data_IF_777114688629
#
_entry.id   IF_777114688629
#
_cell.length_a   1.000
_cell.length_b   1.000
_cell.length_c   1.000
_cell.angle_alpha   90.00
_cell.angle_beta   90.00
_cell.angle_gamma   90.00
#
_symmetry.space_group_name_H-M   'P 1'
#
loop_
_entity.id
_entity.type
_entity.pdbx_description
1 polymer ?
#
# COMPACT_ATOMS: atom_id res chain seq x y z
N UNK A 1 -26.77 23.04 16.08
CA UNK A 1 -26.05 22.81 14.57
C UNK A 1 -26.42 21.56 13.91
N UNK A 2 -27.21 22.51 12.80
CA UNK A 2 -27.28 21.18 11.25
C UNK A 2 -26.51 21.25 10.39
N UNK A 3 -25.75 20.46 10.44
CA UNK A 3 -24.56 19.92 9.45
C UNK A 3 -25.54 19.91 8.17
N UNK A 4 -25.13 20.82 7.37
CA UNK A 4 -26.00 21.03 5.67
C UNK A 4 -25.85 19.75 4.98
N UNK A 5 -26.70 18.90 4.73
CA UNK A 5 -27.60 17.48 4.15
C UNK A 5 -26.35 17.74 3.26
N UNK A 6 -26.39 19.07 2.03
CA UNK A 6 -25.58 19.44 1.14
C UNK A 6 -24.66 19.33 0.93
N UNK A 7 -23.95 19.44 2.15
CA UNK A 7 -22.27 19.94 2.47
C UNK A 7 -21.99 18.79 2.91
N UNK A 8 -22.66 18.02 3.62
CA UNK A 8 -22.14 16.64 3.50
C UNK A 8 -22.57 15.56 2.18
N UNK A 9 -23.44 15.44 1.88
CA UNK A 9 -23.40 14.65 0.44
C UNK A 9 -22.18 15.51 -0.56
N UNK A 10 -21.68 16.56 -0.39
CA UNK A 10 -20.88 17.43 -1.26
C UNK A 10 -19.85 16.84 -1.41
N UNK A 11 -19.24 16.70 0.48
CA UNK A 11 -17.76 16.05 0.98
C UNK A 11 -18.14 14.10 0.79
N UNK A 12 -18.98 14.10 0.90
CA UNK A 12 -19.19 12.42 0.68
C UNK A 12 -18.78 12.30 -1.30
N UNK A 13 -19.26 13.06 -2.17
CA UNK A 13 -19.27 12.91 -3.73
C UNK A 13 -17.24 13.47 -3.51
N UNK A 14 -16.91 14.46 -2.76
CA UNK A 14 -15.65 14.60 -2.98
C UNK A 14 -14.80 13.20 -2.38
N UNK A 15 -14.78 12.75 -1.51
CA UNK A 15 -14.38 11.90 -0.78
C UNK A 15 -14.50 10.79 -1.59
N UNK A 16 -15.46 10.01 -2.40
CA UNK A 16 -15.83 9.10 -3.52
C UNK A 16 -14.74 9.68 -4.59
N UNK A 17 -15.19 11.11 -5.47
CA UNK A 17 -14.02 11.29 -6.58
C UNK A 17 -12.57 10.88 -6.65
N UNK A 18 -12.23 11.40 -4.75
CA UNK A 18 -11.10 11.28 -4.62
C UNK A 18 -10.46 9.93 -4.60
N UNK A 19 -11.49 9.14 -3.86
CA UNK A 19 -10.97 8.06 -3.45
C UNK A 19 -10.96 7.02 -5.08
N UNK A 20 -11.84 7.17 -5.75
CA UNK A 20 -11.91 6.32 -7.38
C UNK A 20 -10.91 6.73 -8.14
N UNK A 21 -10.54 8.37 -7.99
CA UNK A 21 -9.48 8.98 -8.99
C UNK A 21 -7.77 8.22 -8.70
N UNK A 22 -7.74 8.24 -7.59
CA UNK A 22 -6.44 7.52 -6.87
C UNK A 22 -5.93 6.33 -6.85
N UNK A 23 -7.56 5.57 -6.96
CA UNK A 23 -7.54 3.90 -7.08
C UNK A 23 -6.70 3.94 -8.50
N UNK A 24 -7.68 5.01 -9.47
CA UNK A 24 -7.38 4.48 -10.34
C UNK A 24 -5.73 4.73 -11.30
N UNK A 25 -5.10 6.19 -10.30
CA UNK A 25 -4.13 6.24 -10.40
C UNK A 25 -2.97 5.20 -10.41
N UNK A 26 -3.26 4.08 -9.18
CA UNK A 26 -2.75 3.18 -8.33
C UNK A 26 -2.63 2.06 -9.28
N UNK A 27 -4.02 1.80 -9.73
CA UNK A 27 -4.14 0.77 -10.82
C UNK A 27 -2.92 0.76 -11.88
N UNK A 28 -3.46 2.39 -12.55
CA UNK A 28 -2.49 2.77 -13.99
C UNK A 28 -0.56 2.76 -13.61
N UNK A 29 -0.20 3.04 -12.62
CA UNK A 29 0.90 2.90 -12.05
C UNK A 29 1.24 1.31 -11.45
N UNK A 30 0.63 0.42 -11.20
CA UNK A 30 0.58 -1.19 -10.97
C UNK A 30 1.04 -1.46 -12.39
N UNK A 31 -0.01 -0.86 -13.44
CA UNK A 31 -0.29 -1.56 -14.92
C UNK A 31 1.37 -1.05 -15.53
N UNK A 32 1.61 -0.04 -15.45
CA UNK A 32 2.86 0.88 -16.32
C UNK A 32 4.37 0.09 -15.82
N UNK A 33 4.48 0.03 -14.41
CA UNK A 33 5.51 -0.41 -13.77
C UNK A 33 5.76 -2.38 -14.12
N UNK A 34 4.03 -2.97 -13.97
CA UNK A 34 4.81 -4.26 -14.70
C UNK A 34 4.15 -4.33 -16.04
N UNK A 35 4.52 -3.30 -17.20
CA UNK A 35 5.18 -3.27 -18.37
C UNK A 35 6.72 -2.78 -18.84
N UNK A 36 6.99 -1.92 -17.82
CA UNK A 36 7.96 -1.20 -18.28
C UNK A 36 9.17 -2.04 -17.29
N UNK A 37 8.97 -2.71 -16.62
CA UNK A 37 10.20 -3.63 -15.76
C UNK A 37 10.38 -5.29 -16.60
N UNK A 38 11.70 -5.18 -17.06
CA UNK A 38 11.95 -6.52 -17.75
C UNK A 38 11.24 -7.60 -17.27
N UNK A 39 11.12 -8.89 -17.58
CA UNK A 39 10.11 -9.94 -17.31
C UNK A 39 11.67 -10.74 -16.26
N UNK A 40 13.07 -10.45 -16.53
CA UNK A 40 13.67 -11.33 -15.90
C UNK A 40 14.19 -10.58 -14.27
N UNK A 41 13.66 -9.36 -14.07
CA UNK A 41 13.46 -8.79 -12.68
C UNK A 41 12.30 -8.72 -12.37
N UNK A 42 12.07 -9.01 -10.93
CA UNK A 42 10.93 -9.43 -10.19
C UNK A 42 9.93 -9.09 -10.12
N UNK A 43 8.95 -8.71 -10.83
CA UNK A 43 7.82 -8.19 -10.91
C UNK A 43 7.19 -7.26 -9.58
N UNK A 44 7.16 -6.19 -9.10
CA UNK A 44 6.68 -5.87 -7.50
C UNK A 44 5.27 -6.03 -8.01
N UNK A 45 4.44 -5.66 -8.83
CA UNK A 45 3.16 -6.27 -8.75
C UNK A 45 2.70 -7.19 -9.76
N UNK A 46 1.95 -7.79 -9.31
CA UNK A 46 1.20 -9.15 -10.47
C UNK A 46 -0.35 -9.06 -10.36
N UNK A 47 -0.94 -8.08 -11.16
CA UNK A 47 -2.35 -7.67 -11.51
C UNK A 47 -3.11 -7.86 -10.48
N UNK A 48 -2.89 -6.86 -9.06
CA UNK A 48 -3.21 -6.59 -8.46
C UNK A 48 -5.05 -6.55 -7.84
N UNK A 49 -5.24 -5.91 -9.27
CA UNK A 49 -6.85 -5.48 -9.07
C UNK A 49 -7.81 -6.99 -9.43
N UNK A 50 -7.09 -7.80 -9.77
CA UNK A 50 -7.80 -9.53 -10.09
C UNK A 50 -7.45 -10.18 -8.87
N UNK A 51 -7.61 -9.30 -7.80
CA UNK A 51 -7.25 -10.43 -6.27
C UNK A 51 -8.45 -10.80 -5.65
N UNK A 52 -8.96 -12.23 -5.56
CA UNK A 52 -10.13 -12.50 -5.07
C UNK A 52 -10.35 -12.96 -3.53
N UNK A 53 -9.31 -12.48 -3.21
CA UNK A 53 -9.00 -12.46 -1.54
C UNK A 53 -7.91 -11.31 -0.65
N UNK A 54 -8.39 -11.24 0.43
CA UNK A 54 -6.86 -10.26 0.92
C UNK A 54 -5.88 -10.93 1.00
N UNK A 55 -5.98 -12.52 0.91
CA UNK A 55 -4.89 -13.28 0.84
C UNK A 55 -4.10 -13.09 -0.12
N UNK A 56 -5.01 -13.23 -1.21
CA UNK A 56 -4.42 -13.04 -2.44
C UNK A 56 -3.56 -12.07 -3.17
N UNK A 57 -4.06 -10.85 -2.46
CA UNK A 57 -3.56 -9.54 -2.65
C UNK A 57 -2.34 -9.59 -2.20
N UNK A 58 -2.52 -9.49 -1.17
CA UNK A 58 -0.89 -9.16 0.14
C UNK A 58 -0.10 -10.27 -0.14
N UNK A 59 -0.36 -11.55 -0.59
CA UNK A 59 0.77 -12.62 -0.55
C UNK A 59 1.05 -12.96 -1.90
N UNK A 60 0.54 -12.44 -2.81
CA UNK A 60 0.68 -12.93 -4.14
C UNK A 60 0.75 -11.38 -5.46
N UNK A 61 0.40 -10.74 -4.78
CA UNK A 61 -0.08 -9.65 -5.79
C UNK A 61 0.45 -8.27 -5.76
N UNK A 62 0.50 -7.81 -4.63
CA UNK A 62 0.82 -6.82 -3.71
C UNK A 62 2.59 -6.47 -3.39
N UNK A 63 2.98 -6.18 -3.74
CA UNK A 63 4.73 -5.96 -3.34
C UNK A 63 5.19 -7.01 -2.71
N UNK A 64 5.38 -7.93 -4.06
CA UNK A 64 6.24 -9.15 -3.96
C UNK A 64 7.61 -8.87 -3.38
N UNK A 65 8.29 -8.34 -3.52
CA UNK A 65 9.53 -7.81 -2.89
C UNK A 65 9.33 -7.64 -1.54
N UNK A 66 8.44 -6.73 -0.81
CA UNK A 66 8.51 -7.07 0.48
C UNK A 66 7.85 -8.18 1.19
N UNK A 67 6.65 -8.99 0.80
CA UNK A 67 6.57 -10.32 0.89
C UNK A 67 7.60 -11.19 1.28
N UNK A 68 8.16 -11.40 -0.04
CA UNK A 68 9.74 -11.84 -0.05
C UNK A 68 11.02 -11.62 1.41
N UNK A 69 10.70 -10.49 1.56
CA UNK A 69 11.54 -9.91 2.67
C UNK A 69 10.98 -10.29 3.69
N UNK A 70 10.04 -10.15 3.81
CA UNK A 70 9.23 -10.19 5.26
C UNK A 70 8.87 -11.92 5.67
N UNK A 71 8.88 -12.78 4.65
CA UNK A 71 8.55 -14.00 4.85
C UNK A 71 9.53 -14.55 5.47
N UNK A 72 11.03 -14.90 5.44
CA UNK A 72 12.31 -15.50 5.85
C UNK A 72 12.36 -14.55 7.28
N UNK A 73 12.11 -13.08 7.46
CA UNK A 73 13.07 -12.65 8.66
C UNK A 73 11.28 -12.34 9.53
N UNK A 74 10.15 -12.30 9.17
CA UNK A 74 10.05 -12.07 10.43
C UNK A 74 8.52 -13.62 10.54
N UNK A 75 7.25 -13.67 9.43
CA UNK A 75 6.96 -14.99 9.45
C UNK A 75 7.52 -16.23 9.71
N UNK A 76 8.16 -16.35 9.04
CA UNK A 76 8.60 -18.43 9.34
C UNK A 76 9.19 -18.24 10.92
N UNK A 77 10.22 -17.08 11.26
CA UNK A 77 10.37 -17.14 12.95
C UNK A 77 9.30 -17.30 13.62
N UNK A 78 8.12 -16.07 13.12
CA UNK A 78 7.26 -16.25 14.09
C UNK A 78 6.24 -17.29 14.25
N UNK A 79 6.00 -18.39 12.92
CA UNK A 79 5.15 -19.46 12.83
C UNK A 79 6.30 -20.12 13.97
N UNK A 80 7.66 -20.52 14.04
CA UNK A 80 8.43 -21.65 14.71
C UNK A 80 7.71 -21.15 16.06
N UNK A 81 8.09 -19.85 16.37
CA UNK A 81 7.52 -19.32 17.82
C UNK A 81 6.28 -19.69 18.55
N UNK A 82 5.11 -19.18 17.12
CA UNK A 82 4.16 -19.45 17.76
C UNK A 82 3.59 -20.95 18.09
N UNK A 83 4.26 -21.53 16.67
CA UNK A 83 4.21 -23.18 16.92
C UNK A 83 4.24 -24.27 18.26
N UNK A 84 5.47 -23.39 19.03
CA UNK A 84 5.29 -24.18 20.24
C UNK A 84 4.11 -23.80 21.52
N UNK A 85 3.94 -22.76 21.14
CA UNK A 85 2.53 -21.73 22.42
C UNK A 85 1.43 -22.50 22.11
N UNK A 86 1.17 -22.85 20.73
CA UNK A 86 -0.37 -22.45 19.74
C UNK A 86 -0.42 -24.20 19.15
N UNK A 87 0.30 -24.56 18.61
CA UNK A 87 0.42 -25.72 18.15
C UNK A 87 0.73 -25.23 16.71
N UNK A 88 1.57 -26.11 15.77
CA UNK A 88 1.31 -25.60 14.09
C UNK A 88 0.53 -25.39 13.63
N UNK A 89 -0.99 -25.72 13.90
CA UNK A 89 -1.85 -25.45 13.24
C UNK A 89 -2.75 -24.75 13.29
N UNK A 90 -2.68 -23.77 13.99
CA UNK A 90 -2.81 -22.28 14.70
C UNK A 90 -1.71 -21.22 14.12
N UNK A 91 -0.01 -21.54 14.65
CA UNK A 91 0.57 -20.70 14.69
C UNK A 91 0.74 -19.45 13.27
N UNK A 92 0.20 -19.96 12.33
CA UNK A 92 0.12 -19.15 10.98
C UNK A 92 -0.52 -17.55 11.36
N UNK A 93 -1.60 -18.17 12.73
CA UNK A 93 -2.81 -16.71 12.42
C UNK A 93 -1.71 -15.39 13.34
N UNK A 94 -1.20 -15.40 14.40
CA UNK A 94 -0.33 -15.03 15.37
C UNK A 94 1.06 -14.36 14.21
N UNK A 95 1.76 -15.41 13.50
CA UNK A 95 2.12 -14.77 12.91
C UNK A 95 2.14 -13.89 11.28
N UNK A 96 0.72 -14.08 11.01
CA UNK A 96 0.43 -12.71 9.77
C UNK A 96 0.07 -11.17 10.78
N UNK A 97 -0.28 -11.62 11.93
CA UNK A 97 -0.53 -10.21 12.63
C UNK A 97 0.83 -9.66 12.37
N UNK A 98 1.79 -10.31 13.31
CA UNK A 98 2.77 -10.10 13.65
C UNK A 98 3.99 -9.60 12.17
N UNK A 99 3.49 -9.98 11.32
CA UNK A 99 4.48 -9.63 10.26
C UNK A 99 3.63 -7.80 9.49
N UNK A 100 2.36 -7.97 9.41
CA UNK A 100 1.91 -7.03 9.15
C UNK A 100 2.11 -6.02 10.39
N UNK A 101 1.95 -6.18 11.41
CA UNK A 101 2.75 -4.87 13.07
C UNK A 101 4.21 -4.39 12.28
N UNK A 102 4.99 -5.28 12.29
CA UNK A 102 6.46 -5.16 11.51
C UNK A 102 6.22 -4.17 10.31
N UNK A 103 5.65 -4.81 9.14
CA UNK A 103 5.38 -3.76 7.89
C UNK A 103 4.78 -2.64 8.67
N UNK A 104 3.65 -1.99 9.23
CA UNK A 104 3.31 -0.70 9.59
C UNK A 104 4.64 0.12 10.81
N UNK A 105 5.18 -0.49 11.26
CA UNK A 105 6.22 -0.02 11.77
C UNK A 105 7.00 0.47 11.50
N UNK A 106 7.65 -0.26 9.62
CA UNK A 106 8.42 -0.14 9.25
C UNK A 106 8.01 0.90 8.21
N UNK A 107 6.36 1.26 7.91
CA UNK A 107 6.05 2.27 7.28
C UNK A 107 5.76 3.84 8.11
N UNK A 108 5.83 3.56 9.08
CA UNK A 108 5.99 4.56 10.37
C UNK A 108 7.64 5.07 10.13
N UNK A 109 8.42 4.46 10.27
CA UNK A 109 10.23 4.46 10.53
C UNK A 109 10.09 5.19 8.90
N UNK A 110 9.93 4.50 7.81
CA UNK A 110 9.93 4.93 6.62
C UNK A 110 9.74 6.67 6.41
N UNK A 111 8.28 6.99 6.93
CA UNK A 111 7.49 8.61 7.19
C UNK A 111 8.01 9.69 7.84
N UNK A 112 8.74 9.13 9.11
CA UNK A 112 9.57 9.49 9.90
C UNK A 112 10.85 9.87 9.51
N UNK A 113 11.84 9.01 8.48
CA UNK A 113 12.95 10.00 7.63
C UNK A 113 12.45 10.97 6.58
N UNK A 114 11.42 10.83 5.67
CA UNK A 114 11.41 11.71 4.59
C UNK A 114 10.87 13.12 5.40
N UNK A 115 10.00 12.94 6.53
CA UNK A 115 9.59 14.12 7.12
C UNK A 115 10.38 14.85 8.09
N UNK A 116 11.63 14.26 8.71
CA UNK A 116 12.50 14.89 9.28
C UNK A 116 13.72 15.24 7.89
N UNK A 117 13.67 14.88 6.46
CA UNK A 117 14.72 15.35 5.17
C UNK A 117 14.40 16.92 5.26
N UNK A 118 12.80 17.40 5.41
CA UNK A 118 12.34 18.34 5.03
C UNK A 118 11.99 19.87 6.19
N UNK A 119 12.77 19.57 7.23
CA UNK A 119 12.52 20.31 8.67
C UNK A 119 13.93 20.66 8.73
N UNK A 120 14.30 21.88 8.33
CA UNK A 120 15.16 22.39 9.32
C UNK A 120 15.08 23.30 10.78
N UNK A 121 13.67 22.72 10.79
CA UNK A 121 13.17 23.02 12.09
C UNK A 121 12.78 21.86 13.21
N UNK A 122 13.49 22.02 14.70
CA UNK A 122 13.09 20.99 15.30
C UNK A 122 11.79 21.00 15.50
N UNK A 123 11.26 20.24 15.05
CA UNK A 123 9.54 20.27 15.02
C UNK A 123 9.14 18.94 15.72
N UNK A 124 9.21 18.30 17.34
CA UNK A 124 8.88 16.82 17.39
C UNK A 124 8.22 16.55 16.71
N UNK A 125 8.31 15.33 16.60
CA UNK A 125 7.47 14.08 15.17
C UNK A 125 6.67 13.40 15.99
N UNK A 126 5.24 13.49 15.59
CA UNK A 126 4.05 12.99 15.76
C UNK A 126 4.02 11.64 14.95
N UNK A 127 3.96 10.95 16.11
CA UNK A 127 3.85 9.12 15.23
C UNK A 127 2.62 9.83 14.97
N UNK A 128 2.05 8.96 13.48
CA UNK A 128 1.16 9.32 12.91
C UNK A 128 0.35 7.72 12.65
N UNK A 129 -0.38 6.72 13.59
CA UNK A 129 -0.52 5.44 13.66
C UNK A 129 -1.53 5.42 13.22
N UNK A 130 -2.13 5.98 11.97
CA UNK A 130 -3.10 5.84 10.76
C UNK A 130 -2.73 4.65 9.78
N UNK A 131 -1.16 4.57 9.49
CA UNK A 131 -0.44 3.98 8.37
C UNK A 131 -0.61 2.47 9.20
N UNK A 132 -0.50 2.60 11.08
CA UNK A 132 -0.15 1.28 11.55
C UNK A 132 -1.27 0.48 11.65
N UNK A 133 -2.11 1.05 11.95
CA UNK A 133 -3.94 0.99 12.16
C UNK A 133 -4.30 0.18 11.06
N UNK A 134 -3.83 0.78 9.84
CA UNK A 134 -3.95 0.40 8.43
C UNK A 134 -3.78 -0.81 8.01
N UNK A 135 -2.00 -1.30 8.90
CA UNK A 135 -2.00 -2.48 8.18
C UNK A 135 -2.36 -3.48 9.35
N UNK A 136 -2.34 -2.97 10.77
CA UNK A 136 -2.64 -3.69 11.83
C UNK A 136 -3.95 -4.77 11.58
N UNK A 137 -5.28 -3.87 10.97
CA UNK A 137 -6.40 -4.27 10.41
C UNK A 137 -6.81 -5.09 9.37
N UNK A 138 -5.66 -5.08 7.86
CA UNK A 138 -5.48 -5.99 6.84
C UNK A 138 -4.88 -7.02 7.66
N UNK A 139 -4.13 -7.33 8.61
CA UNK A 139 -3.10 -8.10 9.32
C UNK A 139 -4.38 -9.07 9.80
N UNK A 140 -5.15 -8.65 11.12
CA UNK A 140 -6.07 -9.46 11.31
C UNK A 140 -7.39 -9.65 10.78
N UNK A 141 -8.07 -9.34 9.84
CA UNK A 141 -8.83 -9.54 8.55
C UNK A 141 -8.35 -10.46 7.93
N UNK A 142 -7.34 -10.67 7.59
CA UNK A 142 -6.23 -12.04 6.53
C UNK A 142 -5.91 -13.09 7.84
N UNK A 143 -5.70 -13.05 8.90
CA UNK A 143 -5.87 -14.11 9.89
C UNK A 143 -7.24 -14.52 10.55
N UNK A 144 -8.44 -13.98 10.58
CA UNK A 144 -9.26 -14.21 10.62
C UNK A 144 -10.08 -14.81 9.52
N UNK A 145 -9.79 -14.26 8.01
CA UNK A 145 -9.89 -15.40 6.77
C UNK A 145 -8.96 -16.66 6.49
N UNK A 146 -8.29 -16.69 7.30
CA UNK A 146 -7.19 -17.72 7.13
C UNK A 146 -7.77 -18.95 7.88
N UNK A 147 -8.26 -18.53 9.58
CA UNK A 147 -8.95 -19.05 10.30
C UNK A 147 -10.60 -19.52 9.90
N UNK A 148 -11.14 -18.58 9.35
CA UNK A 148 -12.64 -19.03 8.46
C UNK A 148 -12.23 -20.31 7.37
N UNK A 149 -11.09 -20.05 6.59
CA UNK A 149 -10.97 -21.48 5.91
C UNK A 149 -10.84 -22.48 6.67
N UNK A 150 -10.12 -22.23 7.80
CA UNK A 150 -9.40 -23.88 8.17
C UNK A 150 -10.45 -24.18 8.88
N UNK A 151 -11.32 -23.84 9.75
CA UNK A 151 -12.69 -24.12 10.45
C UNK A 151 -13.61 -24.87 9.64
N UNK A 152 -14.07 -24.03 8.75
CA UNK A 152 -15.37 -24.27 8.09
C UNK A 152 -15.07 -25.79 6.25
N UNK A 153 -13.54 -25.28 5.82
CA UNK A 153 -12.94 -26.37 4.90
C UNK A 153 -14.22 -26.25 4.27
N UNK A 154 -14.43 -24.82 2.92
CA UNK A 154 -15.75 -24.66 2.17
C UNK A 154 -15.36 -25.74 1.11
N UNK A 155 -16.46 -26.02 0.55
CA UNK A 155 -16.36 -27.43 -0.27
C UNK A 155 -16.33 -26.52 -1.72
N UNK A 156 -16.78 -25.33 -1.63
CA UNK A 156 -16.87 -24.31 -2.99
C UNK A 156 -16.75 -22.66 -2.43
N UNK A 157 -16.11 -22.23 -3.99
CA UNK A 157 -15.95 -20.70 -3.56
C UNK A 157 -17.52 -19.85 -3.51
N UNK A 158 -17.53 -19.91 -2.29
CA UNK A 158 -19.31 -19.45 -2.11
C UNK A 158 -20.04 -17.85 -2.82
N UNK A 159 -18.72 -17.30 -3.35
CA UNK A 159 -18.79 -16.12 -4.16
C UNK A 159 -18.28 -16.65 -5.76
N UNK A 160 -19.11 -15.99 -6.28
CA UNK A 160 -18.82 -15.69 -8.56
C UNK A 160 -17.26 -14.95 -7.96
N UNK A 161 -16.09 -14.99 -8.66
CA UNK A 161 -14.80 -14.89 -8.53
C UNK A 161 -14.81 -13.30 -8.83
N UNK A 162 -16.07 -12.90 -9.80
CA UNK A 162 -16.00 -11.20 -10.06
C UNK A 162 -16.36 -10.31 -8.55
N UNK A 163 -17.16 -11.32 -8.02
CA UNK A 163 -18.11 -10.46 -6.92
C UNK A 163 -16.60 -10.69 -5.77
N UNK A 164 -15.71 -11.24 -5.74
CA UNK A 164 -14.94 -11.77 -4.26
C UNK A 164 -14.06 -10.90 -4.80
N UNK A 165 -13.55 -10.11 -6.81
CA UNK A 165 -12.56 -9.62 -6.70
C UNK A 165 -12.69 -8.08 -6.10
N UNK A 166 -13.98 -7.83 -6.54
CA UNK A 166 -15.14 -6.35 -6.63
C UNK A 166 -14.94 -6.27 -5.03
N UNK A 167 -15.40 -6.85 -3.95
CA UNK A 167 -15.42 -6.71 -2.76
C UNK A 167 -13.54 -6.82 -1.91
N UNK A 168 -12.90 -7.46 -2.39
CA UNK A 168 -11.26 -7.70 -2.41
C UNK A 168 -10.94 -5.96 -2.27
N UNK A 169 -11.02 -5.57 -3.60
CA UNK A 169 -10.71 -4.34 -4.08
C UNK A 169 -11.33 -3.11 -3.35
N UNK A 170 -12.48 -3.46 -3.41
CA UNK A 170 -13.30 -2.22 -2.79
C UNK A 170 -12.82 -1.94 -1.16
N UNK A 171 -12.88 -3.19 -0.54
CA UNK A 171 -12.27 -3.18 0.80
C UNK A 171 -10.62 -2.45 0.88
N UNK A 172 -9.87 -3.29 0.08
CA UNK A 172 -8.12 -2.73 -0.11
C UNK A 172 -8.29 -1.62 -0.52
N UNK A 173 -8.49 -0.90 -1.19
CA UNK A 173 -8.76 0.74 -2.07
C UNK A 173 -9.28 1.55 -0.59
N UNK A 174 -10.29 1.19 -0.25
CA UNK A 174 -10.82 2.15 0.49
C UNK A 174 -10.57 2.27 1.54
N UNK A 175 -9.76 1.27 3.15
CA UNK A 175 -9.08 1.11 3.78
C UNK A 175 -8.01 2.28 3.48
N UNK A 176 -6.75 1.46 2.47
CA UNK A 176 -5.91 2.22 1.93
C UNK A 176 -5.81 4.45 1.65
N UNK A 177 -7.19 4.60 0.85
CA UNK A 177 -7.41 5.83 1.09
C UNK A 177 -8.11 6.47 2.29
N UNK A 178 -8.64 5.93 3.11
CA UNK A 178 -9.03 6.55 4.24
C UNK A 178 -8.08 6.42 5.54
N UNK A 179 -7.08 5.67 5.73
CA UNK A 179 -5.91 5.50 6.24
C UNK A 179 -4.62 5.89 6.05
N UNK A 180 -3.84 5.21 4.95
CA UNK A 180 -2.58 5.14 4.54
C UNK A 180 -2.31 6.71 3.34
N UNK A 181 -3.67 7.31 2.77
CA UNK A 181 -3.38 7.78 1.82
C UNK A 181 -3.00 9.25 2.94
N UNK A 182 -3.74 9.62 3.82
CA UNK A 182 -4.09 10.81 4.58
C UNK A 182 -2.67 11.13 5.61
N UNK A 183 -2.16 9.07 5.78
CA UNK A 183 -0.44 9.53 6.13
C UNK A 183 0.46 10.26 5.68
N UNK A 184 0.44 9.42 3.78
CA UNK A 184 1.06 10.18 2.79
C UNK A 184 1.04 11.53 2.76
N UNK A 185 0.13 11.95 2.78
CA UNK A 185 -0.21 13.53 2.65
C UNK A 185 0.36 14.47 4.06
N UNK A 186 0.08 13.82 5.03
CA UNK A 186 0.32 14.65 6.30
C UNK A 186 2.35 14.67 6.75
N UNK A 187 2.90 13.64 5.96
CA UNK A 187 4.18 13.65 5.72
C UNK A 187 5.02 14.62 4.69
N UNK A 188 4.07 15.06 3.53
CA UNK A 188 4.52 15.90 2.73
C UNK A 188 5.03 14.90 1.63
N UNK A 189 5.05 13.97 1.44
CA UNK A 189 5.65 12.66 0.08
C UNK A 189 5.21 13.10 -0.88
N UNK A 190 3.68 13.40 -1.69
CA UNK A 190 3.14 13.89 -2.30
C UNK A 190 4.27 15.20 -3.19
N UNK A 191 4.11 16.29 -2.32
CA UNK A 191 4.71 17.22 -2.14
C UNK A 191 6.32 17.25 -2.74
N UNK A 192 7.07 16.80 -2.08
CA UNK A 192 8.25 16.32 -2.31
C UNK A 192 8.92 15.58 -3.45
N UNK A 193 7.62 14.41 -4.00
CA UNK A 193 7.67 13.89 -5.21
C UNK A 193 7.30 14.82 -6.59
N UNK A 194 6.06 16.03 -6.21
CA UNK A 194 6.02 17.24 -6.99
C UNK A 194 7.08 17.67 -7.20
N UNK A 195 7.97 18.47 -6.28
CA UNK A 195 9.01 19.04 -6.57
C UNK A 195 10.41 18.96 -7.05
N UNK A 196 10.56 17.00 -6.37
CA UNK A 196 11.81 16.26 -7.32
C UNK A 196 11.63 16.20 -9.06
N UNK A 197 10.02 16.01 -9.55
CA UNK A 197 9.70 16.13 -10.50
C UNK A 197 10.02 16.92 -11.44
N UNK A 198 9.33 17.96 -10.75
CA UNK A 198 9.62 19.71 -11.61
C UNK A 198 11.14 19.59 -11.70
N UNK A 199 12.26 19.64 -10.80
CA UNK A 199 13.63 19.97 -10.49
C UNK A 199 13.97 19.03 -12.28
N UNK A 200 13.64 17.92 -11.55
CA UNK A 200 14.06 16.93 -12.98
C UNK A 200 13.73 17.00 -14.24
N UNK A 201 12.77 17.82 -14.71
CA UNK A 201 11.77 18.47 -15.65
C UNK A 201 12.78 19.75 -16.06
N UNK A 202 12.97 19.99 -15.42
CA UNK A 202 14.04 21.57 -15.44
C UNK A 202 15.25 21.31 -16.18
N UNK A 203 16.11 20.28 -15.47
CA UNK A 203 17.50 19.36 -15.57
C UNK A 203 17.28 19.22 -17.25
N UNK A 204 16.51 18.04 -17.01
CA UNK A 204 16.15 17.66 -18.85
C UNK A 204 15.81 18.93 -19.95
N UNK A 205 14.73 20.58 -19.77
CA UNK A 205 14.78 20.92 -20.60
C UNK A 205 16.25 21.97 -20.89
N UNK A 206 16.92 21.98 -19.34
CA UNK A 206 17.98 22.78 -19.69
C UNK A 206 19.57 22.02 -20.54
N UNK A 207 19.64 20.31 -20.20
CA UNK A 207 20.64 19.66 -20.99
C UNK A 207 19.91 19.64 -22.50
N UNK A 208 18.68 19.64 -22.91
CA UNK A 208 18.55 19.98 -24.34
C UNK A 208 18.41 20.89 -24.76
N UNK A 209 18.14 22.10 -24.18
CA UNK A 209 18.22 23.27 -24.48
C UNK A 209 19.50 23.73 -24.84
N UNK A 210 20.86 23.63 -24.00
CA UNK A 210 22.47 23.54 -24.35
C UNK A 210 22.53 22.91 -25.21
N UNK A 211 22.04 21.63 -25.81
CA UNK A 211 22.33 20.62 -26.58
C UNK A 211 22.14 21.45 -27.87
N UNK A 212 20.48 21.86 -27.77
CA UNK A 212 20.18 22.78 -29.15
C UNK A 212 21.35 23.88 -29.45
N UNK A 213 21.71 24.89 -28.73
CA UNK A 213 22.72 25.55 -28.76
C UNK A 213 24.07 25.01 -29.73
N UNK A 214 24.57 24.08 -28.92
CA UNK A 214 25.40 23.73 -29.20
C UNK A 214 25.79 23.20 -30.99
N UNK A 215 24.32 22.95 -31.32
CA UNK A 215 24.02 22.20 -33.12
C UNK A 215 23.50 23.35 -33.74
N UNK A 216 23.40 24.66 -32.93
CA UNK A 216 23.53 25.45 -34.05
C UNK A 216 24.87 26.92 -34.10
N UNK A 217 25.46 26.79 -33.16
CA UNK A 217 26.77 27.55 -33.52
C UNK A 217 28.06 26.79 -33.88
N UNK A 218 27.95 25.37 -34.49
CA UNK A 218 28.81 24.51 -35.23
C UNK A 218 28.83 24.43 -36.63
#
# INVERSE_FOLDING_TARGET
>A
MYINVDQMIEGEINNFIMVWSVATILFCYSYTIGKLIPKELEQPFNKPYLSTSVQDFWGRRWNIMVTRILHPTVYKPMVNASSHFIGRKWAPLPAVVATFTVSGLMHELIFYYIKREKKDTWEAWEPCWDSMCFFFIHGVCLALQIAYKKVFEPKRELLPRVVSCILTMVFVVSTGICLFVPALVRCGVFEKARTESIVFVQFVKNIYVQRGHSLHEG
#
